data_IF_112766825719
#
_entry.id   IF_112766825719
#
_cell.length_a   1.000
_cell.length_b   1.000
_cell.length_c   1.000
_cell.angle_alpha   90.00
_cell.angle_beta   90.00
_cell.angle_gamma   90.00
#
_symmetry.space_group_name_H-M   'P 1'
#
loop_
_entity.id
_entity.type
_entity.pdbx_description
1 polymer ?
#
# COMPACT_ATOMS: atom_id res chain seq x y z
N UNK A 1 10.37 -34.12 36.48
CA UNK A 1 9.37 -33.76 37.01
C UNK A 1 8.27 -34.89 35.46
N UNK A 2 7.26 -35.51 35.86
CA UNK A 2 6.31 -36.01 34.53
C UNK A 2 5.79 -34.88 34.17
N UNK A 3 5.82 -34.35 33.26
CA UNK A 3 4.53 -33.21 32.68
C UNK A 3 3.40 -34.15 32.77
N UNK A 4 2.39 -32.89 33.34
CA UNK A 4 1.03 -33.82 33.35
C UNK A 4 0.32 -33.65 32.14
N UNK A 5 0.59 -34.67 31.75
CA UNK A 5 -0.51 -34.36 30.63
C UNK A 5 -1.87 -34.04 30.13
N UNK A 6 -1.85 -33.00 29.38
CA UNK A 6 -3.00 -32.68 29.18
C UNK A 6 -4.36 -33.46 28.98
N UNK A 7 -5.17 -32.87 29.81
CA UNK A 7 -6.87 -34.02 29.76
C UNK A 7 -7.37 -33.99 28.23
N UNK A 8 -7.07 -33.38 27.47
CA UNK A 8 -7.30 -32.89 25.82
C UNK A 8 -6.68 -33.49 25.53
N UNK A 9 -5.32 -33.36 25.55
CA UNK A 9 -4.36 -34.85 24.72
C UNK A 9 -4.64 -36.03 24.66
N UNK A 10 -5.17 -36.75 26.35
CA UNK A 10 -5.37 -38.07 26.29
C UNK A 10 -6.98 -38.48 26.16
N UNK A 11 -7.11 -37.43 25.67
CA UNK A 11 -9.35 -37.66 25.27
C UNK A 11 -8.99 -37.98 23.45
N UNK A 12 -8.44 -37.29 22.90
CA UNK A 12 -8.42 -36.54 21.83
C UNK A 12 -7.47 -38.20 20.91
N UNK A 13 -6.59 -38.46 21.78
CA UNK A 13 -5.96 -39.49 21.55
C UNK A 13 -6.26 -40.55 21.93
N UNK A 14 -7.23 -40.87 22.67
CA UNK A 14 -8.35 -41.81 22.88
C UNK A 14 -8.88 -41.91 21.39
N UNK A 15 -9.83 -41.06 21.31
CA UNK A 15 -10.70 -41.25 20.03
C UNK A 15 -9.46 -41.12 18.45
N UNK A 16 -8.67 -40.55 18.60
CA UNK A 16 -7.76 -41.01 16.94
C UNK A 16 -7.66 -42.60 17.02
N UNK A 17 -7.84 -43.40 17.66
CA UNK A 17 -7.87 -44.96 17.40
C UNK A 17 -9.17 -45.41 16.88
N UNK A 18 -10.36 -44.97 16.77
CA UNK A 18 -11.51 -45.45 16.69
C UNK A 18 -12.07 -44.35 15.22
N UNK A 19 -11.05 -42.69 15.41
CA UNK A 19 -11.71 -41.96 14.00
C UNK A 19 -10.38 -41.70 13.75
N UNK A 20 -10.55 -41.56 12.14
CA UNK A 20 -10.18 -40.76 11.61
C UNK A 20 -9.56 -39.71 11.47
N UNK A 21 -8.52 -38.63 10.88
CA UNK A 21 -8.11 -37.42 11.16
C UNK A 21 -9.29 -36.32 10.76
N UNK A 22 -9.95 -36.69 9.75
CA UNK A 22 -11.65 -36.04 8.59
C UNK A 22 -12.13 -36.04 9.74
N UNK A 23 -12.93 -36.95 10.21
CA UNK A 23 -13.61 -37.19 11.38
C UNK A 23 -13.07 -36.59 12.57
N UNK A 24 -12.20 -36.49 13.50
CA UNK A 24 -11.11 -35.97 14.69
C UNK A 24 -11.42 -34.35 14.27
N UNK A 25 -11.51 -33.64 12.85
CA UNK A 25 -11.59 -32.32 12.55
C UNK A 25 -12.51 -31.60 12.65
N UNK A 26 -13.98 -32.82 11.82
CA UNK A 26 -15.09 -32.54 12.31
C UNK A 26 -15.89 -32.35 13.60
N UNK A 27 -15.49 -33.22 14.43
CA UNK A 27 -15.92 -33.53 15.90
C UNK A 27 -14.96 -32.45 16.75
N UNK A 28 -13.55 -31.72 16.30
CA UNK A 28 -13.20 -30.25 17.24
C UNK A 28 -13.81 -29.18 16.31
N UNK A 29 -14.22 -29.07 15.56
CA UNK A 29 -14.78 -27.85 14.71
C UNK A 29 -16.39 -27.78 15.46
N UNK A 30 -16.73 -29.11 15.61
CA UNK A 30 -18.42 -29.16 16.61
C UNK A 30 -18.14 -28.69 17.75
N UNK A 31 -17.18 -28.72 18.36
CA UNK A 31 -17.39 -28.73 19.51
C UNK A 31 -16.48 -27.26 19.86
N UNK A 32 -16.00 -26.59 19.13
CA UNK A 32 -15.65 -25.15 18.95
C UNK A 32 -17.01 -24.08 18.64
N UNK A 33 -17.56 -24.50 17.87
CA UNK A 33 -18.77 -24.23 17.95
C UNK A 33 -20.00 -24.15 19.09
N UNK A 34 -19.68 -24.45 20.09
CA UNK A 34 -20.33 -25.02 21.15
C UNK A 34 -20.17 -23.87 22.49
N UNK A 35 -20.85 -23.00 22.95
CA UNK A 35 -20.50 -22.23 23.63
C UNK A 35 -20.23 -22.58 25.05
N UNK A 36 -20.66 -23.99 25.27
CA UNK A 36 -20.00 -24.32 27.09
C UNK A 36 -18.67 -25.07 26.61
N UNK A 37 -18.07 -25.00 25.71
CA UNK A 37 -16.49 -25.31 25.01
C UNK A 37 -15.86 -23.84 24.83
N UNK A 38 -16.71 -22.85 24.98
CA UNK A 38 -15.45 -21.68 24.66
C UNK A 38 -14.42 -21.09 25.18
N UNK A 39 -14.06 -21.82 26.46
CA UNK A 39 -12.60 -21.19 27.21
C UNK A 39 -12.10 -23.36 27.25
N UNK A 40 -12.28 -23.77 26.37
CA UNK A 40 -11.96 -24.59 25.85
C UNK A 40 -11.20 -24.82 24.73
N UNK A 41 -11.48 -24.08 23.72
CA UNK A 41 -11.34 -24.16 22.26
C UNK A 41 -9.70 -24.56 21.89
N UNK A 42 -9.21 -23.41 22.89
CA UNK A 42 -7.61 -23.72 22.58
C UNK A 42 -6.95 -25.00 22.83
N UNK A 43 -7.05 -25.64 24.19
CA UNK A 43 -6.67 -26.85 24.25
C UNK A 43 -6.86 -27.52 23.58
N UNK A 44 -8.60 -27.60 22.77
CA UNK A 44 -8.83 -28.84 21.91
C UNK A 44 -8.18 -28.85 20.64
N UNK A 45 -7.87 -27.56 20.33
CA UNK A 45 -7.11 -26.87 18.94
C UNK A 45 -5.72 -27.42 19.35
N UNK A 46 -4.96 -27.18 20.45
CA UNK A 46 -3.19 -27.62 20.70
C UNK A 46 -3.24 -29.16 20.70
N UNK A 47 -4.36 -29.65 21.43
CA UNK A 47 -4.43 -31.73 21.16
C UNK A 47 -4.79 -31.89 19.75
N UNK A 48 -5.62 -31.33 19.12
CA UNK A 48 -5.36 -31.98 17.65
C UNK A 48 -4.46 -31.36 16.70
N UNK A 49 -3.94 -30.48 16.88
CA UNK A 49 -2.26 -30.19 16.12
C UNK A 49 -1.24 -31.25 16.82
N UNK A 50 -1.40 -31.62 17.89
CA UNK A 50 0.08 -33.14 18.36
C UNK A 50 -0.62 -34.14 17.80
N UNK A 51 -1.46 -34.38 17.68
CA UNK A 51 -2.19 -35.81 17.28
C UNK A 51 -1.53 -35.29 15.60
N UNK A 52 -1.92 -34.33 14.91
CA UNK A 52 -1.49 -34.24 13.73
C UNK A 52 0.15 -34.63 13.64
N UNK A 53 0.88 -34.01 14.44
CA UNK A 53 2.26 -34.35 14.86
C UNK A 53 2.60 -35.62 14.96
N UNK A 54 1.85 -36.16 15.59
CA UNK A 54 2.28 -37.85 16.06
C UNK A 54 2.18 -38.43 15.45
N UNK A 55 1.02 -38.22 14.05
CA UNK A 55 0.52 -39.15 12.67
C UNK A 55 1.58 -38.75 11.67
N UNK A 56 2.71 -38.01 11.89
CA UNK A 56 3.43 -36.99 10.65
C UNK A 56 2.66 -36.28 9.62
N UNK A 57 1.80 -35.63 10.12
CA UNK A 57 0.75 -34.98 8.67
C UNK A 57 1.93 -34.22 8.62
N UNK A 58 1.64 -33.95 7.34
CA UNK A 58 2.56 -32.66 6.38
C UNK A 58 1.55 -31.64 6.62
N UNK A 59 1.79 -30.20 6.22
CA UNK A 59 1.46 -28.84 6.03
C UNK A 59 0.25 -29.35 4.98
N UNK A 60 0.92 -30.00 4.19
CA UNK A 60 -0.06 -29.98 2.99
C UNK A 60 -1.23 -31.24 3.50
N UNK A 61 -1.07 -31.80 4.12
CA UNK A 61 -2.09 -32.83 4.66
C UNK A 61 -3.43 -31.85 5.85
N UNK A 62 -2.79 -31.56 6.19
CA UNK A 62 -3.30 -29.85 7.28
C UNK A 62 -4.54 -29.26 6.17
N UNK A 63 -4.10 -28.88 5.11
CA UNK A 63 -4.81 -28.52 4.25
C UNK A 63 -5.61 -28.89 3.46
N UNK A 64 -5.41 -30.10 3.19
CA UNK A 64 -6.58 -30.97 2.82
C UNK A 64 -7.78 -31.37 4.30
N UNK A 65 -7.21 -31.76 5.30
CA UNK A 65 -8.05 -32.57 6.16
C UNK A 65 -8.85 -30.75 6.64
N UNK A 66 -8.36 -29.58 6.57
CA UNK A 66 -9.21 -28.47 7.34
C UNK A 66 -10.16 -27.85 5.47
N UNK A 67 -9.86 -28.64 4.48
CA UNK A 67 -10.88 -28.44 3.48
C UNK A 67 -10.32 -27.08 3.05
N UNK A 68 -8.66 -26.89 2.88
CA UNK A 68 -8.98 -25.25 2.43
C UNK A 68 -8.78 -25.54 0.91
N UNK A 69 -8.60 -26.94 0.36
CA UNK A 69 -8.38 -26.68 -0.73
C UNK A 69 -10.22 -27.39 -1.82
N UNK A 70 -11.03 -27.06 -0.66
CA UNK A 70 -11.94 -27.62 -1.53
C UNK A 70 -13.01 -26.10 -2.35
N UNK A 71 -13.10 -26.66 -3.34
CA UNK A 71 -14.26 -25.91 -4.58
C UNK A 71 -13.21 -24.30 -5.21
N UNK A 72 -13.41 -24.65 -6.34
CA UNK A 72 -12.80 -23.60 -7.39
C UNK A 72 -13.33 -22.04 -7.45
N UNK A 73 -14.59 -21.55 -6.19
CA UNK A 73 -14.55 -20.70 -5.81
C UNK A 73 -14.83 -19.87 -5.01
N UNK A 74 -14.09 -20.15 -3.77
CA UNK A 74 -13.45 -19.85 -2.73
C UNK A 74 -12.16 -18.88 -2.98
N UNK A 75 -12.56 -17.65 -3.64
CA UNK A 75 -11.60 -16.64 -3.05
C UNK A 75 -11.72 -15.68 -1.72
N UNK A 76 -12.47 -16.55 -0.78
CA UNK A 76 -13.15 -16.25 0.57
C UNK A 76 -11.97 -16.62 1.74
N UNK A 77 -10.83 -15.82 2.00
CA UNK A 77 -10.16 -15.99 3.15
C UNK A 77 -10.63 -16.13 4.42
N UNK A 78 -11.86 -15.84 4.52
CA UNK A 78 -12.93 -16.64 5.93
C UNK A 78 -13.10 -17.99 6.35
N UNK A 79 -12.43 -18.97 5.77
CA UNK A 79 -12.54 -20.09 5.98
C UNK A 79 -12.26 -20.28 7.69
N UNK A 80 -12.97 -20.87 8.10
CA UNK A 80 -12.53 -20.75 9.80
C UNK A 80 -11.49 -21.92 10.35
N UNK A 81 -10.76 -22.99 9.10
CA UNK A 81 -9.45 -23.87 9.61
C UNK A 81 -8.55 -23.05 9.24
N UNK A 82 -8.57 -22.09 8.27
CA UNK A 82 -7.16 -21.47 8.21
C UNK A 82 -6.40 -20.96 9.34
N UNK A 83 -6.98 -20.61 10.50
CA UNK A 83 -5.93 -20.21 11.55
C UNK A 83 -5.60 -21.96 12.67
N UNK A 84 -6.20 -22.42 12.25
CA UNK A 84 -6.03 -23.49 12.65
C UNK A 84 -4.76 -24.44 11.93
N UNK A 85 -4.42 -24.42 10.60
CA UNK A 85 -3.82 -24.50 9.39
C UNK A 85 -2.61 -23.92 9.57
N UNK A 86 -2.82 -22.18 10.11
CA UNK A 86 -1.75 -21.02 10.61
C UNK A 86 -1.03 -21.69 11.48
N UNK A 87 -1.75 -21.73 12.43
CA UNK A 87 -1.14 -22.51 13.55
C UNK A 87 -0.08 -24.10 13.36
N UNK A 88 -0.69 -24.84 12.76
CA UNK A 88 -0.08 -26.19 12.94
C UNK A 88 1.17 -25.94 11.90
N UNK A 89 1.13 -24.84 10.69
CA UNK A 89 2.40 -24.60 9.65
C UNK A 89 3.52 -24.04 10.93
N UNK A 90 3.24 -23.31 11.57
CA UNK A 90 4.46 -22.05 12.39
C UNK A 90 4.64 -23.57 13.58
N UNK A 91 4.14 -24.49 14.12
CA UNK A 91 4.61 -25.61 14.74
C UNK A 91 5.55 -26.42 13.91
N UNK A 92 5.48 -26.32 12.70
CA UNK A 92 6.41 -27.50 11.92
C UNK A 92 8.03 -26.23 11.60
N UNK A 93 7.99 -24.95 12.12
CA UNK A 93 8.71 -23.54 11.82
C UNK A 93 8.56 -23.40 10.12
N UNK A 94 7.99 -23.77 9.39
CA UNK A 94 7.31 -23.41 8.38
C UNK A 94 6.24 -21.65 8.37
N UNK A 95 6.57 -20.90 6.86
CA UNK A 95 6.36 -19.84 7.22
C UNK A 95 4.55 -19.58 6.88
N UNK A 96 3.25 -19.90 7.45
CA UNK A 96 2.03 -19.87 6.74
C UNK A 96 1.54 -19.73 5.71
N UNK A 97 2.08 -17.94 5.69
CA UNK A 97 1.69 -17.05 4.87
C UNK A 97 2.63 -17.46 3.21
N UNK A 98 3.68 -18.07 3.49
CA UNK A 98 4.78 -18.14 2.16
C UNK A 98 3.48 -19.30 1.26
N UNK A 99 2.75 -20.54 2.11
CA UNK A 99 2.80 -21.96 1.87
C UNK A 99 1.16 -22.19 1.24
N UNK A 100 0.67 -20.68 2.00
CA UNK A 100 -0.99 -20.58 1.78
C UNK A 100 -0.78 -19.59 -0.06
N UNK A 101 -0.17 -18.76 0.18
CA UNK A 101 0.36 -17.90 -0.86
C UNK A 101 0.50 -19.07 -2.30
N UNK A 102 1.82 -19.57 -2.07
CA UNK A 102 1.89 -21.04 -3.05
C UNK A 102 0.92 -21.93 -3.48
N UNK A 103 -0.22 -21.92 -2.38
CA UNK A 103 -1.53 -22.44 -2.80
C UNK A 103 -1.82 -22.04 -3.97
N UNK A 104 -2.41 -20.82 -3.17
CA UNK A 104 -3.60 -19.31 -4.39
C UNK A 104 -2.43 -19.80 -5.31
N UNK A 105 -1.15 -19.47 -5.80
CA UNK A 105 -0.92 -19.18 -7.13
C UNK A 105 -1.10 -19.93 -7.97
N UNK A 106 -0.87 -21.79 -7.56
CA UNK A 106 -1.19 -23.00 -8.46
C UNK A 106 -2.48 -22.66 -8.94
N UNK A 107 -3.90 -22.05 -8.63
CA UNK A 107 -5.03 -21.75 -8.80
C UNK A 107 -5.61 -20.87 -9.64
N UNK A 108 -4.96 -19.51 -8.85
CA UNK A 108 -5.19 -18.21 -9.23
C UNK A 108 -4.45 -17.25 -9.93
N UNK A 109 -4.66 -16.43 -10.95
CA UNK A 109 -3.93 -15.50 -11.92
C UNK A 109 -3.63 -14.54 -11.26
N UNK A 110 -2.26 -14.03 -10.98
CA UNK A 110 -1.90 -12.63 -10.32
C UNK A 110 -3.18 -11.61 -10.38
N UNK A 111 -3.35 -11.52 -11.17
CA UNK A 111 -4.82 -10.43 -11.13
C UNK A 111 -6.23 -10.81 -10.18
N UNK A 112 -6.16 -12.29 -10.33
CA UNK A 112 -7.60 -12.49 -8.85
C UNK A 112 -6.80 -12.30 -7.53
N UNK A 113 -5.31 -12.88 -7.10
CA UNK A 113 -4.88 -12.51 -5.92
C UNK A 113 -4.82 -11.36 -5.98
N UNK A 114 -3.94 -9.84 -6.42
CA UNK A 114 -4.11 -9.01 -6.37
C UNK A 114 -5.61 -8.59 -5.91
N UNK A 115 -6.90 -8.56 -6.99
CA UNK A 115 -8.14 -8.48 -6.47
C UNK A 115 -8.48 -8.75 -5.48
N UNK A 116 -8.34 -9.95 -4.61
CA UNK A 116 -8.25 -10.34 -3.33
C UNK A 116 -7.80 -9.87 -1.82
N UNK A 117 -6.31 -9.33 -2.18
CA UNK A 117 -6.04 -9.25 -1.78
C UNK A 117 -6.30 -7.20 -1.54
N UNK A 118 -6.77 -6.63 -2.41
CA UNK A 118 -6.67 -5.41 -2.92
C UNK A 118 -8.64 -5.29 -2.08
N UNK A 119 -9.31 -6.12 -1.96
CA UNK A 119 -10.36 -5.85 -1.86
C UNK A 119 -10.50 -5.20 -0.33
N UNK A 120 -11.33 -4.04 -0.08
CA UNK A 120 -11.41 -2.94 0.95
C UNK A 120 -11.12 -3.72 2.72
N UNK A 121 -10.01 -3.53 3.14
CA UNK A 121 -9.03 -4.31 4.22
C UNK A 121 -10.56 -4.92 5.29
N UNK A 122 -10.25 -6.40 4.44
CA UNK A 122 -11.66 -7.29 5.12
C UNK A 122 -12.33 -7.18 5.95
N UNK A 123 -13.81 -6.95 5.85
CA UNK A 123 -14.91 -7.37 6.79
C UNK A 123 -14.27 -7.54 7.59
N UNK A 124 -14.53 -7.04 8.91
CA UNK A 124 -13.92 -6.71 10.55
C UNK A 124 -13.61 -8.73 10.70
N UNK A 125 -14.38 -9.29 10.24
CA UNK A 125 -14.89 -10.81 10.46
C UNK A 125 -13.53 -11.52 10.12
N UNK A 126 -13.07 -11.41 9.03
CA UNK A 126 -12.01 -11.73 8.43
C UNK A 126 -10.83 -11.26 9.53
N UNK A 127 -9.85 -12.60 10.25
CA UNK A 127 -8.75 -11.98 11.31
C UNK A 127 -7.51 -12.47 10.62
N UNK A 128 -7.58 -12.87 9.39
CA UNK A 128 -6.04 -12.45 8.54
C UNK A 128 -5.37 -11.45 7.75
N UNK A 129 -4.28 -11.48 8.34
CA UNK A 129 -3.44 -10.14 7.51
C UNK A 129 -2.95 -10.59 6.05
N UNK A 130 -3.39 -9.82 5.12
CA UNK A 130 -3.09 -10.49 3.74
C UNK A 130 -1.50 -9.51 3.57
N UNK A 131 -0.92 -9.06 4.34
CA UNK A 131 0.20 -7.76 4.09
C UNK A 131 1.28 -8.61 3.27
N UNK A 132 1.71 -10.12 4.31
CA UNK A 132 2.51 -10.78 3.64
C UNK A 132 2.85 -11.67 2.27
N UNK A 133 1.77 -12.23 2.47
CA UNK A 133 1.25 -12.47 0.99
C UNK A 133 0.92 -11.53 -0.20
N UNK A 134 0.73 -10.40 0.19
CA UNK A 134 0.76 -9.42 -0.82
C UNK A 134 2.23 -8.78 -1.24
N UNK A 135 3.34 -9.03 -0.07
CA UNK A 135 4.48 -9.02 -0.47
C UNK A 135 5.35 -10.01 -1.22
N UNK A 136 4.83 -11.25 -0.85
CA UNK A 136 5.25 -12.19 -1.70
C UNK A 136 4.72 -12.17 -3.41
N UNK A 137 3.64 -12.00 -3.57
CA UNK A 137 3.09 -11.08 -5.08
C UNK A 137 3.97 -10.31 -5.46
N UNK A 138 4.47 -9.27 -4.73
CA UNK A 138 5.30 -8.02 -5.10
C UNK A 138 6.66 -8.24 -5.54
N UNK A 139 6.95 -8.91 -4.66
CA UNK A 139 8.35 -10.01 -4.72
C UNK A 139 8.60 -10.84 -6.11
N UNK A 140 7.61 -11.71 -6.38
CA UNK A 140 7.16 -12.66 -7.44
C UNK A 140 7.31 -11.80 -8.67
N UNK A 141 6.92 -10.76 -8.94
CA UNK A 141 6.71 -9.82 -9.56
C UNK A 141 8.24 -9.24 -10.08
N UNK A 142 8.93 -8.66 -9.34
CA UNK A 142 10.04 -8.27 -9.34
C UNK A 142 11.01 -9.39 -9.67
N UNK A 143 11.08 -10.55 -9.04
CA UNK A 143 12.13 -11.76 -9.38
C UNK A 143 11.56 -12.08 -11.15
N UNK A 144 9.86 -11.71 -11.38
CA UNK A 144 10.03 -12.21 -12.70
C UNK A 144 10.14 -11.26 -13.80
N UNK A 145 11.01 -10.00 -13.33
CA UNK A 145 11.50 -8.74 -14.47
C UNK A 145 10.67 -7.93 -14.58
N UNK A 146 9.14 -8.20 -13.92
CA UNK A 146 7.78 -7.47 -14.33
C UNK A 146 8.12 -6.22 -14.37
N UNK A 147 7.82 -4.93 -15.74
CA UNK A 147 8.14 -3.40 -15.47
C UNK A 147 7.06 -2.83 -14.59
N UNK A 148 6.56 -2.07 -14.14
CA UNK A 148 5.30 -0.83 -14.00
C UNK A 148 4.83 -1.08 -14.98
N UNK A 149 5.05 -1.05 -15.80
CA UNK A 149 4.15 -0.78 -17.59
C UNK A 149 3.29 -2.33 -16.69
N UNK A 150 3.69 -3.00 -17.21
CA UNK A 150 3.06 -4.52 -16.87
C UNK A 150 2.67 -5.03 -15.99
N UNK A 151 2.74 -4.18 -14.60
CA UNK A 151 1.94 -4.75 -13.68
C UNK A 151 0.80 -3.62 -13.73
N UNK A 152 0.67 -2.34 -14.18
CA UNK A 152 -0.27 -1.54 -14.69
C UNK A 152 -1.29 -2.40 -15.73
N UNK A 153 -1.07 -3.35 -16.26
CA UNK A 153 -1.68 -4.01 -17.38
C UNK A 153 -2.42 -5.35 -17.05
N UNK A 154 -1.58 -5.63 -15.93
CA UNK A 154 -1.99 -6.75 -15.40
C UNK A 154 -2.99 -6.60 -13.99
N UNK A 155 -2.93 -5.62 -13.36
CA UNK A 155 -4.01 -4.78 -12.24
C UNK A 155 -5.20 -4.32 -13.58
N UNK A 156 -5.63 -4.46 -14.70
CA UNK A 156 -6.37 -3.80 -15.01
C UNK A 156 -6.27 -2.28 -14.84
N UNK A 157 -5.68 -1.87 -14.81
CA UNK A 157 -5.74 0.07 -14.71
C UNK A 157 -5.87 0.45 -16.02
N UNK A 158 -5.63 0.02 -17.23
CA UNK A 158 -6.87 0.47 -18.65
C UNK A 158 -7.90 -0.17 -18.26
N UNK A 159 -8.77 0.97 -18.28
CA UNK A 159 -10.63 0.25 -18.34
C UNK A 159 -11.18 1.84 -19.10
N UNK A 160 -11.90 0.73 -19.74
CA UNK A 160 -12.96 2.08 -20.71
C UNK A 160 -13.71 2.82 -20.04
N UNK A 161 -13.90 2.43 -18.90
CA UNK A 161 -14.11 4.08 -18.20
C UNK A 161 -13.51 5.14 -17.33
N UNK A 162 -12.13 4.64 -17.96
CA UNK A 162 -11.27 6.08 -17.53
C UNK A 162 -11.07 6.18 -16.20
N UNK A 163 -11.30 5.12 -15.20
CA UNK A 163 -11.58 5.44 -13.77
C UNK A 163 -10.49 4.62 -13.06
N UNK A 164 -9.18 4.09 -13.51
CA UNK A 164 -8.15 3.89 -12.59
C UNK A 164 -7.67 4.24 -10.76
N UNK A 165 -8.31 5.25 -10.65
CA UNK A 165 -8.37 5.67 -9.36
C UNK A 165 -9.94 4.72 -8.68
N UNK A 166 -10.43 4.57 -8.98
CA UNK A 166 -11.66 3.78 -8.55
C UNK A 166 -11.14 2.43 -8.17
N UNK A 167 -10.40 1.97 -9.24
CA UNK A 167 -9.87 0.78 -9.03
C UNK A 167 -9.18 0.29 -7.51
N UNK A 168 -9.35 -0.38 -6.78
CA UNK A 168 -8.92 -1.08 -5.77
C UNK A 168 -7.45 -1.35 -5.89
N UNK A 169 -7.52 -2.31 -6.83
CA UNK A 169 -5.89 -2.82 -6.93
C UNK A 169 -4.71 -1.25 -7.46
N UNK A 170 -5.15 0.15 -7.67
CA UNK A 170 -4.73 1.24 -7.86
C UNK A 170 -3.10 1.21 -6.52
N UNK A 171 -3.78 1.18 -5.88
CA UNK A 171 -2.87 0.99 -4.68
C UNK A 171 -1.37 -0.03 -4.93
N UNK A 172 -2.38 -0.71 -4.81
CA UNK A 172 -0.66 -1.81 -5.05
C UNK A 172 0.09 -1.76 -6.59
N UNK A 173 -0.44 -1.27 -7.78
CA UNK A 173 0.18 -0.39 -8.63
C UNK A 173 1.63 0.29 -8.04
N UNK A 174 1.08 1.35 -7.43
CA UNK A 174 1.36 2.62 -6.79
C UNK A 174 2.42 1.83 -5.74
N UNK A 175 2.31 1.09 -5.09
CA UNK A 175 3.59 0.47 -4.46
C UNK A 175 4.46 -0.21 -4.95
N UNK A 176 4.11 -0.89 -6.04
CA UNK A 176 4.68 -1.39 -6.95
C UNK A 176 5.55 -0.84 -7.28
N UNK A 177 5.31 0.46 -8.32
CA UNK A 177 6.40 1.24 -9.16
C UNK A 177 6.74 2.43 -8.03
N UNK A 178 6.50 2.74 -6.68
CA UNK A 178 7.36 3.60 -5.86
C UNK A 178 8.79 2.32 -5.45
N UNK A 179 9.64 2.48 -6.55
CA UNK A 179 11.07 2.61 -6.29
C UNK A 179 11.65 3.52 -5.28
N UNK A 180 12.07 3.04 -4.04
CA UNK A 180 12.73 3.98 -2.99
C UNK A 180 14.45 4.45 -3.71
N UNK A 181 14.37 3.91 -4.36
CA UNK A 181 16.16 4.67 -5.34
C UNK A 181 15.67 5.32 -6.41
N UNK A 182 14.61 5.55 -6.79
CA UNK A 182 13.83 6.43 -7.49
C UNK A 182 14.00 8.05 -7.55
N UNK A 183 14.61 9.09 -7.81
CA UNK A 183 14.53 9.85 -7.48
C UNK A 183 13.08 10.96 -8.24
N UNK A 184 12.22 10.32 -8.59
CA UNK A 184 11.42 10.75 -9.52
C UNK A 184 10.33 9.61 -9.84
N UNK A 185 9.24 8.64 -8.37
CA UNK A 185 9.05 8.26 -8.32
C UNK A 185 7.40 8.07 -9.76
N UNK A 186 6.91 9.53 -9.48
CA UNK A 186 5.81 9.78 -9.58
C UNK A 186 5.96 9.79 -10.91
N UNK A 187 7.04 10.49 -11.37
CA UNK A 187 7.22 10.99 -12.99
C UNK A 187 7.35 10.11 -13.76
N UNK A 188 7.71 8.52 -13.10
CA UNK A 188 8.14 7.33 -14.13
C UNK A 188 6.50 6.58 -13.84
N UNK A 189 5.78 7.02 -12.95
CA UNK A 189 4.47 6.67 -12.86
C UNK A 189 3.35 7.19 -13.80
N UNK A 190 3.78 7.90 -14.20
CA UNK A 190 3.16 9.49 -15.31
C UNK A 190 3.48 8.89 -16.05
N UNK A 191 4.79 8.44 -16.77
CA UNK A 191 4.99 8.25 -18.04
C UNK A 191 4.30 6.74 -18.55
N UNK A 192 4.25 5.73 -17.70
CA UNK A 192 3.79 4.56 -17.91
C UNK A 192 1.62 4.86 -18.24
N UNK A 193 1.23 5.75 -17.21
CA UNK A 193 -0.14 6.56 -17.50
C UNK A 193 -0.14 7.24 -18.74
N UNK A 194 0.30 7.85 -19.20
CA UNK A 194 0.51 8.68 -20.75
C UNK A 194 0.68 7.98 -21.58
N UNK A 195 1.21 6.18 -21.70
CA UNK A 195 0.79 5.32 -22.72
C UNK A 195 -0.63 4.71 -23.13
N UNK A 196 -1.70 5.26 -22.14
CA UNK A 196 -2.78 4.71 -22.28
C UNK A 196 -3.44 5.87 -21.86
N UNK A 197 -3.24 6.95 -21.57
CA UNK A 197 -4.63 7.78 -21.25
C UNK A 197 -3.69 9.00 -21.90
N UNK A 198 -4.19 10.00 -22.80
CA UNK A 198 -4.42 11.46 -22.56
C UNK A 198 -3.62 12.51 -21.49
N UNK A 199 -3.15 13.67 -21.70
CA UNK A 199 -2.89 14.01 -20.40
C UNK A 199 -4.37 14.80 -19.92
N UNK A 200 -4.80 15.53 -20.86
CA UNK A 200 -6.37 16.04 -21.02
C UNK A 200 -7.22 14.57 -20.21
N UNK A 201 -7.17 13.85 -20.28
CA UNK A 201 -7.72 12.31 -19.52
C UNK A 201 -6.91 12.47 -17.80
N UNK A 202 -6.17 12.51 -18.00
CA UNK A 202 -5.07 12.25 -16.68
C UNK A 202 -5.57 13.70 -15.87
N UNK A 203 -5.50 15.13 -16.43
CA UNK A 203 -5.75 16.20 -15.61
C UNK A 203 -7.22 15.83 -15.02
N UNK A 204 -8.19 15.50 -15.69
CA UNK A 204 -9.61 15.12 -15.06
C UNK A 204 -9.37 14.11 -14.17
N UNK A 205 -9.14 12.75 -14.61
CA UNK A 205 -8.90 11.82 -12.84
C UNK A 205 -8.60 11.88 -12.25
N UNK A 206 -6.90 13.29 -12.09
CA UNK A 206 -6.79 13.77 -11.01
C UNK A 206 -7.20 14.57 -10.24
N UNK A 207 -7.88 15.35 -11.09
CA UNK A 207 -9.05 16.72 -9.83
C UNK A 207 -10.19 15.41 -9.51
N UNK A 208 -10.92 14.81 -10.12
CA UNK A 208 -11.93 13.95 -9.51
C UNK A 208 -11.34 13.46 -8.37
N UNK A 209 -9.87 12.61 -8.39
CA UNK A 209 -9.70 11.55 -7.53
C UNK A 209 -9.18 12.46 -5.96
N UNK A 210 -8.93 13.82 -6.38
CA UNK A 210 -8.24 14.57 -5.27
C UNK A 210 -9.35 14.72 -4.31
N UNK A 211 -11.15 14.38 -4.92
CA UNK A 211 -11.87 14.93 -4.16
C UNK A 211 -12.09 13.70 -3.38
N UNK A 212 -11.77 12.82 -3.43
CA UNK A 212 -11.57 11.82 -2.49
C UNK A 212 -10.97 11.85 -1.17
N UNK A 213 -10.33 10.80 -0.26
CA UNK A 213 -9.93 10.53 0.38
C UNK A 213 -8.57 9.61 0.65
N UNK A 214 -7.94 9.91 2.08
CA UNK A 214 -6.33 9.14 1.99
C UNK A 214 -5.67 8.41 1.00
N UNK A 215 -4.68 7.24 0.86
CA UNK A 215 -3.74 7.21 -0.05
C UNK A 215 -4.22 7.70 -1.56
N UNK A 216 -5.36 7.50 -2.13
CA UNK A 216 -5.72 7.67 -3.67
C UNK A 216 -5.76 9.28 -3.61
N UNK A 217 -6.13 9.93 -3.08
CA UNK A 217 -5.78 11.07 -3.33
C UNK A 217 -4.44 12.07 -2.98
N UNK A 218 -3.84 11.24 -2.19
CA UNK A 218 -2.43 11.68 -2.36
C UNK A 218 -1.35 11.50 -3.47
N UNK A 219 -2.03 9.95 -3.97
CA UNK A 219 -1.11 9.67 -5.52
C UNK A 219 -1.79 10.42 -6.70
N UNK A 220 -2.91 11.09 -6.39
CA UNK A 220 -3.34 11.98 -7.37
C UNK A 220 -3.07 13.29 -7.15
N UNK A 221 -2.79 14.18 -6.05
CA UNK A 221 -1.65 14.83 -5.94
C UNK A 221 -0.45 14.95 -6.66
N UNK A 222 0.23 13.93 -6.01
CA UNK A 222 1.44 13.66 -6.67
C UNK A 222 1.77 13.26 -8.18
N UNK A 223 0.89 12.64 -8.47
CA UNK A 223 0.84 12.81 -10.06
C UNK A 223 0.38 14.23 -10.96
N UNK A 224 -0.16 14.84 -10.25
CA UNK A 224 -0.60 16.08 -10.90
C UNK A 224 0.25 16.96 -10.79
N UNK A 225 1.23 16.81 -9.63
CA UNK A 225 2.56 17.94 -9.98
C UNK A 225 3.68 17.15 -11.19
N UNK A 226 3.35 15.61 -11.09
CA UNK A 226 4.37 15.36 -11.80
C UNK A 226 4.07 15.71 -13.90
N UNK A 227 2.88 15.85 -13.77
CA UNK A 227 2.11 16.31 -15.07
C UNK A 227 2.34 17.56 -15.11
N UNK A 228 2.49 18.59 -14.22
CA UNK A 228 2.66 20.19 -14.44
C UNK A 228 3.88 19.91 -14.75
N UNK A 229 4.90 19.28 -14.10
CA UNK A 229 6.20 19.80 -14.41
C UNK A 229 6.80 19.01 -15.78
N UNK A 230 6.00 17.66 -16.16
CA UNK A 230 6.61 17.13 -17.67
C UNK A 230 6.13 18.07 -18.67
N UNK A 231 5.19 18.94 -18.37
CA UNK A 231 4.63 19.67 -19.70
C UNK A 231 5.33 21.30 -19.81
N UNK A 232 6.64 21.24 -19.03
CA UNK A 232 7.37 22.61 -19.09
C UNK A 232 6.76 23.59 -19.16
N UNK A 233 5.58 23.90 -17.53
CA UNK A 233 4.78 24.95 -17.53
C UNK A 233 6.09 25.78 -17.25
N UNK A 234 5.75 27.00 -17.82
CA UNK A 234 6.26 28.60 -16.54
C UNK A 234 6.00 28.21 -15.59
N UNK A 235 7.06 28.51 -14.52
CA UNK A 235 6.72 28.39 -13.42
C UNK A 235 5.33 29.52 -12.87
N UNK A 236 4.93 30.63 -13.64
CA UNK A 236 3.51 31.32 -13.68
C UNK A 236 2.55 30.22 -13.83
N UNK A 237 2.66 29.59 -15.17
CA UNK A 237 1.76 28.41 -15.33
C UNK A 237 1.34 27.05 -14.72
N UNK A 238 2.62 26.34 -13.63
CA UNK A 238 2.43 25.68 -12.84
C UNK A 238 1.98 26.69 -11.50
N UNK A 239 2.19 27.85 -11.22
CA UNK A 239 1.59 28.49 -9.82
C UNK A 239 -0.11 28.44 -9.72
N UNK A 240 -0.42 28.49 -11.05
CA UNK A 240 -2.24 29.02 -11.20
C UNK A 240 -2.77 27.83 -11.44
N UNK A 241 -1.79 26.37 -12.17
CA UNK A 241 -2.86 24.93 -12.12
C UNK A 241 -2.68 24.58 -10.42
N UNK A 242 -1.76 25.09 -9.70
CA UNK A 242 -2.26 24.88 -8.39
C UNK A 242 -3.31 25.37 -7.34
N UNK A 243 -3.47 26.55 -8.26
CA UNK A 243 -4.26 27.31 -7.30
C UNK A 243 -4.19 27.63 -6.31
N UNK A 244 -2.46 28.42 -6.06
CA UNK A 244 -1.66 28.87 -5.30
C UNK A 244 -2.36 30.25 -4.71
N UNK A 245 -2.48 30.95 -5.38
CA UNK A 245 -2.97 32.19 -5.50
C UNK A 245 -4.75 32.45 -4.70
N UNK A 246 -5.50 31.58 -5.41
CA UNK A 246 -6.74 31.16 -4.71
C UNK A 246 -6.44 31.22 -3.11
N UNK A 247 -5.43 31.09 -2.55
CA UNK A 247 -5.05 30.94 -0.89
C UNK A 247 -5.22 32.09 0.24
N UNK A 248 -4.90 33.11 -0.86
CA UNK A 248 -4.84 34.38 0.05
C UNK A 248 -3.93 34.52 0.93
N UNK A 249 -3.90 35.11 2.01
CA UNK A 249 -2.67 34.72 3.23
C UNK A 249 -2.28 33.14 3.93
N UNK A 250 -3.15 32.80 3.00
CA UNK A 250 -2.69 31.15 4.15
C UNK A 250 -1.86 30.54 2.86
N UNK A 251 -1.42 30.86 2.18
CA UNK A 251 -0.74 29.86 0.84
C UNK A 251 0.16 29.23 1.48
N UNK A 252 0.73 30.15 3.06
CA UNK A 252 2.51 29.48 3.43
C UNK A 252 2.23 28.54 4.47
N UNK A 253 0.71 28.19 4.54
CA UNK A 253 0.28 26.61 4.74
C UNK A 253 -0.28 25.55 4.14
N UNK A 254 0.07 26.22 2.78
CA UNK A 254 -0.68 24.96 1.82
C UNK A 254 1.11 24.33 1.24
N UNK A 255 0.78 22.69 0.79
CA UNK A 255 1.93 22.08 0.66
C UNK A 255 1.93 22.33 -0.53
N UNK A 256 1.23 22.99 -1.49
CA UNK A 256 1.26 22.78 -2.82
C UNK A 256 2.25 23.85 -3.24
N UNK A 257 2.47 24.95 -2.40
CA UNK A 257 3.37 26.04 -2.36
C UNK A 257 4.65 25.64 -2.42
N UNK A 258 5.04 24.58 -1.50
CA UNK A 258 6.38 23.62 -1.58
C UNK A 258 7.07 22.56 -2.65
N UNK A 259 6.01 22.29 -3.17
CA UNK A 259 5.99 21.57 -4.76
C UNK A 259 6.55 22.48 -5.75
N UNK A 260 5.62 23.86 -5.89
CA UNK A 260 6.41 24.29 -6.48
C UNK A 260 7.50 25.19 -6.16
N UNK A 261 7.50 25.86 -5.31
CA UNK A 261 8.94 26.39 -4.78
C UNK A 261 10.35 24.81 -5.92
N UNK A 262 10.23 23.98 -5.13
CA UNK A 262 10.90 23.26 -5.43
C UNK A 262 10.98 22.96 -6.77
N UNK A 263 9.75 22.66 -7.89
CA UNK A 263 9.21 23.01 -9.11
C UNK A 263 10.54 24.06 -10.00
N UNK A 264 10.34 25.80 -9.07
CA UNK A 264 10.84 26.83 -10.09
C UNK A 264 12.19 26.90 -9.53
N UNK A 265 13.05 26.03 -8.64
CA UNK A 265 14.41 26.07 -8.05
C UNK A 265 15.29 25.09 -8.53
N UNK A 266 14.54 23.79 -9.17
CA UNK A 266 15.07 23.17 -10.01
C UNK A 266 14.93 23.36 -11.94
N UNK A 267 14.36 24.02 -12.12
CA UNK A 267 14.08 24.59 -13.44
C UNK A 267 14.49 25.93 -14.41
N UNK A 268 14.82 26.84 -12.96
CA UNK A 268 14.87 27.55 -13.51
C UNK A 268 16.43 28.18 -12.57
N UNK A 269 17.56 28.77 -12.93
CA UNK A 269 18.85 28.93 -12.24
C UNK A 269 18.73 30.01 -11.69
N UNK A 270 18.15 31.15 -12.07
CA UNK A 270 17.77 32.47 -11.03
C UNK A 270 17.35 31.92 -9.90
N UNK A 271 18.53 33.00 -9.01
CA UNK A 271 18.04 32.18 -7.52
C UNK A 271 16.69 33.36 -7.21
N UNK A 272 16.45 33.88 -7.71
CA UNK A 272 15.35 34.73 -7.49
C UNK A 272 14.12 34.59 -8.27
N UNK A 273 13.84 33.61 -8.86
CA UNK A 273 12.94 32.77 -10.19
C UNK A 273 11.49 32.72 -8.87
N UNK A 274 11.57 32.16 -7.85
CA UNK A 274 10.88 31.48 -6.77
C UNK A 274 9.92 33.37 -6.76
N UNK A 275 10.89 34.30 -6.16
CA UNK A 275 10.42 35.70 -5.49
C UNK A 275 9.65 36.48 -6.86
N UNK A 276 10.54 36.45 -7.97
CA UNK A 276 9.85 36.93 -8.75
C UNK A 276 8.52 36.93 -9.46
N UNK A 277 8.36 35.26 -9.31
CA UNK A 277 7.01 35.11 -9.84
C UNK A 277 6.05 35.39 -8.22
N UNK A 278 6.30 35.36 -7.82
CA UNK A 278 5.38 35.56 -6.42
C UNK A 278 5.49 37.04 -6.32
N UNK A 279 5.82 37.82 -6.61
CA UNK A 279 6.13 39.54 -6.83
C UNK A 279 4.73 39.69 -7.75
N UNK A 280 5.25 39.02 -8.78
CA UNK A 280 4.25 39.26 -10.21
C UNK A 280 2.51 39.26 -10.13
N UNK A 281 2.65 37.80 -8.88
CA UNK A 281 0.98 37.47 -8.70
C UNK A 281 0.48 38.28 -7.41
N UNK A 282 1.73 38.50 -6.19
CA UNK A 282 0.80 39.26 -5.20
C UNK A 282 1.07 40.87 -5.31
N UNK A 283 2.18 41.56 -5.60
CA UNK A 283 2.52 43.14 -5.85
C UNK A 283 3.59 42.84 -4.63
N UNK A 284 4.35 43.80 -4.88
CA UNK A 284 4.97 44.18 -3.78
C UNK A 284 4.81 44.06 -2.29
N UNK A 285 3.65 44.95 -2.20
CA UNK A 285 3.21 45.61 -1.10
C UNK A 285 2.79 44.07 -0.04
N UNK A 286 1.61 43.85 -0.91
CA UNK A 286 1.13 42.59 -0.43
C UNK A 286 1.98 41.45 0.10
N UNK A 287 3.09 40.95 -1.04
CA UNK A 287 3.93 40.04 -0.62
C UNK A 287 4.82 40.44 0.55
N UNK A 288 5.64 41.68 0.73
CA UNK A 288 5.95 41.70 1.83
C UNK A 288 5.51 41.74 2.91
N UNK A 289 3.99 42.10 3.20
CA UNK A 289 3.43 41.43 4.71
C UNK A 289 2.87 40.34 4.69
N UNK A 290 2.66 39.64 3.60
CA UNK A 290 2.64 38.21 3.23
C UNK A 290 3.95 37.38 4.23
N UNK A 291 5.37 37.64 3.34
CA UNK A 291 6.53 37.45 4.26
C UNK A 291 6.67 37.99 5.51
N UNK A 292 6.52 39.40 6.19
CA UNK A 292 6.63 39.47 7.58
C UNK A 292 5.69 38.56 8.28
N UNK A 293 4.44 38.33 7.69
CA UNK A 293 3.87 37.13 8.87
C UNK A 293 4.29 36.10 9.22
N UNK A 294 4.78 35.30 7.93
CA UNK A 294 5.34 33.90 7.66
C UNK A 294 6.61 33.94 8.91
N UNK A 295 7.43 35.20 8.55
CA UNK A 295 8.77 34.96 9.75
C UNK A 295 8.50 34.78 10.89
N UNK A 296 7.11 35.43 11.45
CA UNK A 296 7.06 34.77 12.87
C UNK A 296 6.24 33.51 13.04
N UNK A 297 5.89 32.79 11.83
CA UNK A 297 4.95 31.22 12.34
C UNK A 297 6.45 30.11 12.03
N UNK A 298 5.95 29.74 13.29
CA UNK A 298 7.22 28.29 13.43
C UNK A 298 7.22 27.30 12.33
N UNK A 299 5.83 27.02 11.56
CA UNK A 299 5.48 26.26 10.28
C UNK A 299 6.15 26.68 9.13
N UNK A 300 6.83 27.96 8.87
CA UNK A 300 7.24 28.71 7.11
C UNK A 300 8.19 28.75 7.47
N UNK A 301 9.67 28.37 8.41
CA UNK A 301 10.52 28.62 8.43
C UNK A 301 11.66 28.06 7.49
N UNK A 302 11.07 26.41 6.80
CA UNK A 302 11.89 26.20 5.81
C UNK A 302 11.63 26.68 4.27
N UNK A 303 10.54 27.38 3.96
CA UNK A 303 10.05 27.82 2.83
C UNK A 303 10.69 29.31 3.30
N UNK A 304 10.85 30.12 3.94
CA UNK A 304 11.92 31.23 4.38
C UNK A 304 13.22 31.01 3.97
N UNK A 305 13.64 29.89 4.46
CA UNK A 305 15.04 29.34 4.13
C UNK A 305 15.09 29.19 2.60
N UNK A 306 14.22 29.20 2.01
CA UNK A 306 14.86 28.80 0.07
C UNK A 306 14.28 30.13 -0.75
N UNK A 307 14.19 31.43 0.12
CA UNK A 307 13.30 32.84 -0.65
C UNK A 307 14.45 33.78 -0.13
N UNK A 308 14.67 33.28 1.10
CA UNK A 308 15.18 35.05 1.74
C UNK A 308 16.48 34.91 1.99
N UNK A 309 17.21 33.56 1.86
CA UNK A 309 18.70 33.52 1.88
C UNK A 309 19.40 32.54 0.66
N UNK A 310 19.31 33.01 -0.26
CA UNK A 310 20.78 32.28 -1.79
C UNK A 310 21.41 32.30 -0.53
N UNK A 311 22.08 30.94 -1.06
CA UNK A 311 23.55 30.73 -0.05
C UNK A 311 24.25 32.23 -0.86
N UNK A 312 24.80 32.54 -0.26
CA UNK A 312 25.67 33.58 -0.23
C UNK A 312 27.13 33.01 -0.14
N UNK A 313 27.59 31.89 -1.34
CA UNK A 313 28.51 31.00 -1.61
C UNK A 313 29.50 32.09 -2.54
N UNK A 314 30.32 32.27 -2.18
CA UNK A 314 31.86 32.25 -3.04
C UNK A 314 31.65 33.66 -3.64
N UNK A 315 31.87 34.74 -3.34
CA UNK A 315 32.55 35.88 -3.96
C UNK A 315 33.82 36.48 -2.56
N UNK A 316 35.27 35.51 -2.38
CA UNK A 316 36.42 36.23 -1.41
C UNK A 316 37.10 34.97 -2.79
N UNK A 317 38.01 35.11 -3.35
CA UNK A 317 38.67 36.27 -3.33
C UNK A 317 39.66 36.71 -5.01
N UNK A 318 39.10 37.43 -5.65
CA UNK A 318 40.44 37.77 -6.83
C UNK A 318 41.02 39.33 -6.69
N UNK A 319 41.99 39.62 -5.81
CA UNK A 319 42.59 40.85 -5.87
C UNK A 319 43.84 40.15 -4.92
N UNK A 320 44.88 40.92 -5.62
CA UNK A 320 46.17 40.15 -4.78
C UNK A 320 46.83 39.44 -6.33
#
# INVERSE_FOLDING_TARGET
>A
QPSIENPYDLRLLKLSKRFDDDELVNLVFAARSDPTWRYKEYELEQALLRIWQRHGNTAEDAFKLLRLNADKRDKNLGNPGLDTCFSYVKTSKQNPDELLFLKLKTRFSDEELARVFAAPKMDKKVKISVWEMENLLRTNWLKGGQTSDDIFKLLKLINDSDKPFENPMLLMWVSYANKPDDEYPFTSMLWVMKKYYSEQTLERMFIQAKQGTGRAKHTASKLENALGRSQGRSADDYFNFLKIDEKGDDIFKDPALDVWVSFVSKNDPDEFAVFSVLRKHFGDLDLARMLSYAVVQPTSKGFLKAILLPTCGSYNSRSG
#
